data_IF_110465617327
#
_entry.id   IF_110465617327
#
_cell.length_a   1.000
_cell.length_b   1.000
_cell.length_c   1.000
_cell.angle_alpha   90.00
_cell.angle_beta   90.00
_cell.angle_gamma   90.00
#
_symmetry.space_group_name_H-M   'P 1'
#
loop_
_entity.id
_entity.type
_entity.pdbx_description
1 polymer ?
#
# COMPACT_ATOMS: atom_id res chain seq x y z
N UNK A 1 -17.58 23.42 -71.71
CA UNK A 1 -17.33 22.70 -70.95
C UNK A 1 -16.71 23.03 -69.59
N UNK A 2 -17.06 22.75 -68.56
CA UNK A 2 -16.66 22.88 -67.60
C UNK A 2 -15.53 21.49 -66.44
N UNK A 3 -14.73 21.88 -66.86
CA UNK A 3 -14.13 20.52 -65.51
C UNK A 3 -13.49 21.11 -64.47
N UNK A 4 -14.31 20.45 -63.54
CA UNK A 4 -14.48 20.46 -61.74
C UNK A 4 -13.27 19.67 -61.46
N UNK A 5 -12.25 20.31 -60.74
CA UNK A 5 -10.82 19.33 -60.06
C UNK A 5 -12.06 19.19 -58.61
N UNK A 6 -12.06 17.59 -58.29
CA UNK A 6 -12.48 17.46 -57.18
C UNK A 6 -10.74 17.31 -56.47
N UNK A 7 -10.28 18.01 -55.20
CA UNK A 7 -9.39 18.10 -54.63
C UNK A 7 -9.66 16.75 -53.10
N UNK A 8 -9.17 15.90 -53.35
CA UNK A 8 -9.05 15.14 -52.09
C UNK A 8 -7.91 15.15 -51.17
N UNK A 9 -8.83 15.55 -49.95
CA UNK A 9 -7.61 16.44 -49.15
C UNK A 9 -7.62 14.92 -47.90
N UNK A 10 -6.47 14.35 -47.97
CA UNK A 10 -6.35 13.13 -46.91
C UNK A 10 -5.95 13.52 -45.92
N UNK A 11 -6.81 13.27 -44.79
CA UNK A 11 -6.49 14.12 -43.51
C UNK A 11 -5.94 12.25 -42.48
N UNK A 12 -4.33 13.27 -42.37
CA UNK A 12 -3.59 11.69 -41.86
C UNK A 12 -3.79 12.14 -40.05
N UNK A 13 -4.81 11.07 -39.42
CA UNK A 13 -4.83 11.34 -38.09
C UNK A 13 -3.74 11.21 -37.43
N UNK A 14 -2.78 12.22 -37.01
CA UNK A 14 -1.96 11.38 -36.16
C UNK A 14 -2.71 10.79 -34.40
N UNK A 15 -2.79 9.89 -34.74
CA UNK A 15 -2.69 9.24 -33.07
C UNK A 15 -1.73 9.29 -32.28
N UNK A 16 -1.53 10.34 -31.48
CA UNK A 16 -0.23 10.57 -30.68
C UNK A 16 -0.51 9.65 -29.30
N UNK A 17 -0.54 8.14 -29.07
CA UNK A 17 -0.64 7.22 -28.48
C UNK A 17 0.33 8.02 -27.36
N UNK A 18 0.13 8.33 -26.04
CA UNK A 18 0.44 8.54 -24.93
C UNK A 18 0.91 7.31 -24.46
N UNK A 19 1.94 6.86 -25.09
CA UNK A 19 2.76 5.16 -24.46
C UNK A 19 2.95 6.17 -22.29
N UNK A 20 1.89 5.75 -21.79
CA UNK A 20 2.49 6.03 -20.23
C UNK A 20 3.55 5.18 -20.04
N UNK A 21 4.75 5.60 -19.98
CA UNK A 21 6.06 5.21 -19.26
C UNK A 21 5.49 4.39 -18.29
N UNK A 22 5.75 3.03 -18.58
CA UNK A 22 5.51 1.66 -17.30
C UNK A 22 6.93 1.93 -16.26
N UNK A 23 6.55 2.16 -15.32
CA UNK A 23 7.77 2.71 -13.89
C UNK A 23 8.73 1.52 -14.10
N UNK A 24 9.81 1.79 -13.94
CA UNK A 24 11.12 0.62 -13.55
C UNK A 24 10.82 -0.11 -12.41
N UNK A 25 10.91 -1.22 -12.97
CA UNK A 25 10.80 -2.69 -11.44
C UNK A 25 11.38 -2.05 -10.61
N UNK A 26 12.97 -1.76 -10.06
CA UNK A 26 13.27 -1.21 -9.47
C UNK A 26 12.75 0.27 -8.56
N UNK A 27 12.13 1.34 -9.17
CA UNK A 27 11.46 1.98 -8.61
C UNK A 27 9.97 1.59 -7.79
N UNK A 28 9.69 0.80 -8.24
CA UNK A 28 8.26 0.36 -7.83
C UNK A 28 8.39 -0.57 -6.11
N UNK A 29 9.63 -1.19 -6.26
CA UNK A 29 10.57 -2.07 -5.17
C UNK A 29 10.56 -0.88 -4.38
N UNK A 30 11.37 0.27 -4.57
CA UNK A 30 11.48 1.09 -3.86
C UNK A 30 10.43 2.57 -2.88
N UNK A 31 9.34 2.02 -4.20
CA UNK A 31 8.41 2.68 -3.31
C UNK A 31 7.57 1.80 -2.54
N UNK A 32 7.47 0.33 -2.73
CA UNK A 32 6.78 -0.42 -1.57
C UNK A 32 7.16 -0.04 -0.22
N UNK A 33 8.82 0.01 -0.78
CA UNK A 33 9.52 -0.39 0.48
C UNK A 33 9.44 1.06 1.61
N UNK A 34 9.80 2.00 1.00
CA UNK A 34 9.43 3.05 1.72
C UNK A 34 7.94 3.15 2.49
N UNK A 35 6.92 3.14 1.25
CA UNK A 35 5.61 2.96 2.45
C UNK A 35 5.48 1.96 3.27
N UNK A 36 6.05 0.71 3.64
CA UNK A 36 6.25 0.13 4.38
C UNK A 36 6.94 0.41 5.79
N UNK A 37 8.04 1.24 5.50
CA UNK A 37 9.07 1.65 6.30
C UNK A 37 7.92 2.88 7.15
N UNK A 38 7.83 3.64 6.33
CA UNK A 38 6.44 4.78 6.78
C UNK A 38 5.47 4.02 7.69
N UNK A 39 4.99 3.18 7.41
CA UNK A 39 3.88 2.54 8.28
C UNK A 39 4.30 1.68 9.40
N UNK A 40 5.89 1.34 9.46
CA UNK A 40 6.33 1.43 10.97
C UNK A 40 6.72 2.20 11.49
N UNK A 41 7.54 3.43 11.01
CA UNK A 41 7.69 4.87 11.56
C UNK A 41 6.59 4.88 12.51
N UNK A 42 4.76 5.00 11.95
CA UNK A 42 3.51 5.34 13.03
C UNK A 42 3.02 4.39 13.47
N UNK A 43 3.21 3.27 13.28
CA UNK A 43 2.57 2.68 14.19
C UNK A 43 3.54 1.68 15.50
N UNK A 44 4.55 2.27 15.08
CA UNK A 44 5.76 1.33 16.24
C UNK A 44 5.09 2.17 17.36
N UNK A 45 5.08 3.50 17.90
CA UNK A 45 5.22 4.15 19.36
C UNK A 45 3.40 4.00 19.24
N UNK A 46 2.32 3.13 18.17
CA UNK A 46 1.15 2.87 18.78
C UNK A 46 1.14 1.92 19.29
N UNK A 47 2.00 0.94 18.82
CA UNK A 47 2.22 -0.42 19.56
C UNK A 47 3.05 -0.43 20.99
N UNK A 48 4.30 0.35 20.68
CA UNK A 48 4.42 0.57 22.15
C UNK A 48 3.43 1.51 23.29
N UNK A 49 2.72 2.26 23.11
CA UNK A 49 1.79 2.45 23.68
C UNK A 49 0.94 1.12 24.13
N UNK A 50 0.36 0.55 23.15
CA UNK A 50 -0.62 -0.56 23.36
C UNK A 50 -0.32 -1.38 24.44
N UNK A 51 1.32 -1.57 24.30
CA UNK A 51 2.11 -2.99 25.27
C UNK A 51 2.10 -2.14 26.84
N UNK A 52 2.25 -0.74 26.55
CA UNK A 52 2.14 0.24 27.99
C UNK A 52 4.00 0.41 28.27
N UNK A 53 4.49 0.01 27.12
CA UNK A 53 5.89 0.37 27.11
C UNK A 53 6.50 1.80 27.21
N UNK A 54 5.29 2.76 26.73
CA UNK A 54 5.46 4.36 26.61
C UNK A 54 3.97 4.48 27.10
N UNK A 55 3.66 6.28 28.03
CA UNK A 55 2.62 6.39 27.72
C UNK A 55 1.95 6.56 26.62
N UNK A 56 0.65 6.29 26.91
CA UNK A 56 -0.91 6.18 26.11
C UNK A 56 -1.01 7.84 25.84
N UNK A 57 -1.03 8.50 24.66
CA UNK A 57 -1.37 9.44 23.78
C UNK A 57 -2.75 9.31 23.24
N UNK A 58 -3.75 9.70 23.14
CA UNK A 58 -4.79 9.56 22.14
C UNK A 58 -4.62 10.59 21.42
N UNK A 59 -4.24 11.69 20.94
CA UNK A 59 -4.03 13.03 20.07
C UNK A 59 -2.69 11.64 18.98
N UNK A 60 -2.08 11.68 19.94
CA UNK A 60 -0.69 10.72 18.81
C UNK A 60 -1.27 9.99 18.14
N UNK A 61 -1.87 8.53 18.64
CA UNK A 61 -2.98 7.97 18.03
C UNK A 61 -3.51 7.61 17.15
N UNK A 62 -4.41 8.67 16.95
CA UNK A 62 -5.40 9.58 16.32
C UNK A 62 -4.86 9.96 15.12
N UNK A 63 -3.79 10.90 15.02
CA UNK A 63 -3.05 11.40 14.13
C UNK A 63 -2.19 9.88 13.29
N UNK A 64 -1.60 9.24 13.77
CA UNK A 64 -0.86 8.10 13.35
C UNK A 64 -1.60 7.36 12.93
N UNK A 65 -2.62 6.84 13.17
CA UNK A 65 -3.77 5.93 12.63
C UNK A 65 -4.52 5.99 11.23
N UNK A 66 -4.69 7.90 11.45
CA UNK A 66 -4.77 8.23 10.13
C UNK A 66 -3.80 7.95 9.32
N UNK A 67 -2.49 8.33 9.29
CA UNK A 67 -1.32 7.77 8.19
C UNK A 67 -1.36 7.09 7.92
N UNK A 68 -1.95 5.69 8.89
CA UNK A 68 -1.54 4.50 8.43
C UNK A 68 -2.44 3.98 7.62
N UNK A 69 -3.51 4.25 7.76
CA UNK A 69 -4.96 4.14 7.37
C UNK A 69 -4.59 4.41 5.41
N UNK A 70 -4.07 5.99 5.44
CA UNK A 70 -3.61 5.96 3.98
C UNK A 70 -2.41 5.40 3.22
N UNK A 71 -1.67 5.19 4.19
CA UNK A 71 -0.22 4.61 3.89
C UNK A 71 -0.49 3.25 3.62
N UNK A 72 -1.50 2.00 4.03
CA UNK A 72 -2.14 0.74 3.91
C UNK A 72 -1.92 0.76 2.54
N UNK A 73 -2.85 1.83 1.97
CA UNK A 73 -3.49 1.58 0.34
C UNK A 73 -2.19 1.58 -0.64
N UNK A 74 -0.99 2.56 -0.40
CA UNK A 74 -0.03 2.57 -1.29
C UNK A 74 1.08 1.39 -1.70
N UNK A 75 1.42 0.08 -1.16
CA UNK A 75 2.20 -0.13 -1.44
C UNK A 75 2.06 -1.59 -2.55
N UNK A 76 0.82 -1.73 -2.62
CA UNK A 76 0.69 -2.68 -3.77
C UNK A 76 1.01 -3.07 -4.92
N UNK A 77 0.89 -1.58 -5.53
CA UNK A 77 1.39 -1.84 -7.29
C UNK A 77 2.80 -2.08 -7.09
N UNK A 78 3.67 -1.73 -6.03
CA UNK A 78 5.09 -2.33 -6.17
C UNK A 78 5.38 -3.57 -6.17
N UNK A 79 4.30 -4.51 -5.81
CA UNK A 79 4.32 -6.33 -5.96
C UNK A 79 3.29 -6.11 -7.62
N UNK A 80 3.77 -5.84 -9.04
CA UNK A 80 3.36 -5.82 -9.50
C UNK A 80 4.22 -7.51 -10.25
N UNK A 81 4.08 -7.92 -11.46
CA UNK A 81 4.83 -9.33 -11.93
C UNK A 81 6.00 -8.71 -12.51
N UNK A 82 6.21 -7.34 -12.57
CA UNK A 82 7.55 -7.04 -12.95
C UNK A 82 8.50 -6.87 -12.15
N UNK A 83 8.30 -6.82 -10.98
CA UNK A 83 8.94 -6.76 -9.59
C UNK A 83 9.33 -8.02 -9.30
N UNK A 84 9.29 -9.10 -9.69
CA UNK A 84 9.45 -10.62 -8.79
C UNK A 84 10.87 -10.97 -8.86
N UNK A 85 11.81 -10.44 -10.00
CA UNK A 85 12.86 -11.02 -9.85
C UNK A 85 14.04 -9.54 -9.96
N UNK A 86 13.51 -8.80 -8.53
CA UNK A 86 14.28 -7.57 -8.08
C UNK A 86 14.74 -7.97 -6.63
N UNK A 87 15.99 -7.81 -6.40
CA UNK A 87 16.32 -8.14 -5.04
C UNK A 87 15.46 -7.49 -4.33
N UNK A 88 14.67 -8.20 -3.15
CA UNK A 88 13.81 -7.68 -2.16
C UNK A 88 13.84 -8.77 -1.21
N UNK A 89 12.86 -8.23 0.17
CA UNK A 89 12.72 -9.15 1.02
C UNK A 89 11.64 -10.03 0.48
N UNK A 90 10.58 -9.39 -0.05
CA UNK A 90 10.02 -10.69 -0.88
C UNK A 90 9.49 -11.61 -1.00
N UNK A 91 9.32 -12.79 -0.51
CA UNK A 91 9.30 -14.23 -0.84
C UNK A 91 8.88 -14.29 -2.28
N UNK A 92 8.98 -15.62 -2.58
CA UNK A 92 8.18 -16.19 -4.36
C UNK A 92 6.91 -15.98 -4.28
N UNK A 93 6.70 -16.89 -2.83
CA UNK A 93 4.49 -16.59 -2.62
C UNK A 93 4.03 -15.86 -2.98
N UNK A 94 4.82 -14.46 -2.88
CA UNK A 94 4.30 -13.02 -3.13
C UNK A 94 3.09 -13.33 -4.41
N UNK A 95 3.96 -13.93 -5.71
CA UNK A 95 3.62 -13.81 -6.83
C UNK A 95 3.08 -15.55 -7.06
N UNK A 96 3.48 -16.51 -6.49
CA UNK A 96 2.64 -17.88 -6.81
C UNK A 96 1.36 -18.02 -5.50
N UNK A 97 0.91 -16.86 -4.73
CA UNK A 97 0.08 -17.60 -3.47
C UNK A 97 -0.55 -16.05 -3.80
N UNK A 98 -0.95 -15.60 -5.20
CA UNK A 98 -1.42 -13.99 -5.44
C UNK A 98 -2.97 -13.79 -4.56
N UNK A 99 -3.89 -14.51 -4.52
CA UNK A 99 -4.63 -15.03 -3.61
C UNK A 99 -5.34 -14.82 -2.33
N UNK A 100 -3.85 -15.23 -1.89
CA UNK A 100 -3.58 -15.11 0.10
C UNK A 100 -2.68 -14.17 0.13
N UNK A 101 -2.02 -13.29 -0.63
CA UNK A 101 -1.13 -12.13 -0.88
C UNK A 101 -2.23 -10.99 -0.89
N UNK A 102 -3.08 -11.16 -1.56
CA UNK A 102 -3.97 -9.96 -1.53
C UNK A 102 -4.71 -9.96 -0.71
N UNK A 103 -5.74 -11.28 0.18
CA UNK A 103 -6.45 -11.03 1.19
C UNK A 103 -5.35 -10.78 2.65
N UNK A 104 -4.20 -10.95 2.25
CA UNK A 104 -3.16 -10.18 3.74
C UNK A 104 -3.52 -8.97 3.70
N UNK A 105 -2.98 -8.18 2.70
CA UNK A 105 -3.22 -6.91 2.23
C UNK A 105 -4.50 -6.61 2.60
N UNK A 106 -6.00 -6.87 2.07
CA UNK A 106 -7.11 -6.21 2.55
C UNK A 106 -6.87 -6.11 4.24
N UNK A 107 -6.64 -7.01 4.65
CA UNK A 107 -7.16 -7.28 6.09
C UNK A 107 -5.86 -6.23 6.25
N UNK A 108 -5.12 -5.85 6.35
CA UNK A 108 -4.00 -5.22 6.76
C UNK A 108 -5.01 -3.57 6.41
N UNK A 109 -5.40 -3.19 5.60
CA UNK A 109 -6.37 -2.01 4.84
C UNK A 109 -7.17 -1.92 5.75
N UNK A 110 -8.26 -3.02 5.99
CA UNK A 110 -9.32 -2.92 6.56
C UNK A 110 -9.38 -2.88 8.37
N UNK A 111 -8.26 -3.23 8.85
CA UNK A 111 -7.92 -3.25 10.28
C UNK A 111 -7.29 -1.90 10.34
N UNK A 112 -6.47 -1.43 9.60
CA UNK A 112 -6.18 0.15 9.86
C UNK A 112 -6.98 1.12 9.82
N UNK A 113 -7.80 0.75 8.70
CA UNK A 113 -9.35 2.00 8.50
C UNK A 113 -10.00 1.64 9.35
N UNK A 114 -9.85 0.51 10.54
CA UNK A 114 -10.92 0.17 11.69
C UNK A 114 -9.88 0.77 12.70
N UNK A 115 -8.88 0.85 12.94
CA UNK A 115 -8.36 1.65 13.68
C UNK A 115 -7.90 3.32 13.76
N UNK A 116 -7.87 3.90 12.44
CA UNK A 116 -8.53 5.22 12.19
C UNK A 116 -10.11 5.94 13.25
N UNK A 117 -10.82 5.01 12.63
CA UNK A 117 -12.51 5.26 13.16
C UNK A 117 -12.81 4.90 14.29
N UNK A 118 -11.78 3.58 14.97
CA UNK A 118 -12.22 3.19 16.43
C UNK A 118 -11.10 4.32 17.36
N UNK A 119 -10.23 4.84 17.18
CA UNK A 119 -9.74 5.92 17.72
C UNK A 119 -10.17 7.55 18.01
N UNK A 120 -11.34 7.50 17.16
CA UNK A 120 -12.03 9.08 16.75
C UNK A 120 -12.74 8.46 18.57
N UNK A 121 -13.51 7.53 18.76
CA UNK A 121 -14.54 6.92 19.96
C UNK A 121 -13.86 7.91 21.06
N UNK A 122 -12.67 7.91 21.25
CA UNK A 122 -12.03 8.42 23.27
C UNK A 122 -12.15 6.62 23.95
N UNK A 123 -11.88 6.23 23.46
CA UNK A 123 -12.12 4.81 24.28
C UNK A 123 -10.67 3.69 24.03
N UNK A 124 -10.09 4.37 25.37
CA UNK A 124 -8.43 3.81 24.96
C UNK A 124 -8.40 2.21 25.49
N UNK A 125 -9.54 1.21 25.90
CA UNK A 125 -9.42 0.21 26.21
C UNK A 125 -9.67 -0.37 24.18
N UNK A 126 -10.48 -0.24 23.89
CA UNK A 126 -10.95 -0.45 22.29
C UNK A 126 -10.10 -0.35 21.17
N UNK A 127 -9.32 0.64 21.86
CA UNK A 127 -8.07 1.38 20.55
C UNK A 127 -6.61 0.17 20.99
N UNK A 128 -6.64 0.21 22.11
CA UNK A 128 -5.22 -0.85 22.47
C UNK A 128 -5.53 -2.28 21.76
N UNK A 129 -7.29 -2.99 21.74
CA UNK A 129 -7.10 -3.72 21.23
C UNK A 129 -7.48 -3.99 19.48
N UNK A 130 -7.51 -2.79 18.67
CA UNK A 130 -7.34 -2.51 17.66
C UNK A 130 -6.61 -2.42 17.19
N UNK A 131 -5.14 -1.73 17.63
CA UNK A 131 -3.59 -1.68 17.29
C UNK A 131 -2.99 -3.14 17.46
N UNK A 132 -3.55 -3.71 18.44
CA UNK A 132 -3.43 -5.27 18.46
C UNK A 132 -3.90 -6.21 16.84
N UNK A 133 -4.77 -5.89 16.97
CA UNK A 133 -5.38 -6.17 15.51
C UNK A 133 -4.78 -5.95 14.44
N UNK A 134 -4.03 -4.50 14.28
CA UNK A 134 -3.31 -4.37 13.67
C UNK A 134 -2.28 -5.01 13.29
N UNK A 135 -1.36 -5.01 14.57
CA UNK A 135 -0.29 -5.62 14.46
C UNK A 135 0.24 -7.13 13.79
N UNK A 136 -1.20 -8.28 14.54
CA UNK A 136 -1.35 -9.34 13.85
C UNK A 136 -1.53 -9.29 12.50
N UNK A 137 -2.39 -8.20 11.34
CA UNK A 137 -2.21 -7.84 10.35
C UNK A 137 -1.13 -7.86 9.86
N UNK A 138 -0.37 -7.13 10.26
CA UNK A 138 1.14 -6.86 9.72
C UNK A 138 1.59 -8.57 9.44
N UNK A 139 1.72 -8.97 11.00
CA UNK A 139 2.72 -9.93 11.45
C UNK A 139 2.71 -11.71 10.33
N UNK A 140 1.22 -11.74 10.30
CA UNK A 140 0.74 -12.73 9.42
C UNK A 140 1.23 -12.89 7.96
N UNK A 141 0.85 -11.14 7.70
CA UNK A 141 1.25 -11.46 5.89
C UNK A 141 3.06 -10.93 6.22
N UNK A 142 3.79 -10.76 7.12
CA UNK A 142 5.34 -10.92 7.26
C UNK A 142 5.71 -11.99 7.52
N UNK A 143 5.17 -12.97 8.24
CA UNK A 143 5.54 -14.36 8.20
C UNK A 143 5.28 -15.52 7.05
N UNK A 144 4.19 -15.21 6.08
CA UNK A 144 3.91 -16.29 4.60
C UNK A 144 5.15 -15.12 3.63
N UNK A 145 5.18 -14.28 3.57
CA UNK A 145 5.20 -13.63 2.36
C UNK A 145 6.72 -12.52 2.21
N UNK A 146 7.55 -12.52 3.96
CA UNK A 146 8.68 -11.87 3.94
C UNK A 146 10.02 -12.56 4.41
N UNK A 147 10.50 -12.56 4.27
CA UNK A 147 12.07 -13.34 4.21
C UNK A 147 12.44 -12.92 5.66
N UNK A 148 12.67 -13.58 7.06
CA UNK A 148 13.22 -13.62 8.08
C UNK A 148 14.50 -12.48 8.21
N UNK A 149 14.10 -11.69 8.95
CA UNK A 149 15.45 -11.12 9.42
C UNK A 149 16.46 -11.30 10.29
#
# INVERSE_FOLDING_TARGET
MKMSLVAAGLAVALTSGAALAQQKPETLVKQRQSAMTLMGKYFGPMAGMAQGKIPFDMKIVQRNAGFLDNLSRMPWDGFAASTKDVKSAALPAVWSEEQKFAEAGDRLQSEASKLYSVSRSGDEAAVKAQIGAVGKACGGCHESFRQKQ
#
